data_IF_177236443546
#
_entry.id   IF_177236443546
#
_cell.length_a   1.000
_cell.length_b   1.000
_cell.length_c   1.000
_cell.angle_alpha   90.00
_cell.angle_beta   90.00
_cell.angle_gamma   90.00
#
_symmetry.space_group_name_H-M   'P 1'
#
loop_
_entity.id
_entity.type
_entity.pdbx_description
1 polymer ?
#
# COMPACT_ATOMS: atom_id res chain seq x y z
N UNK A 1 18.56 4.24 -11.46
CA UNK A 1 17.86 4.56 -9.88
C UNK A 1 18.94 3.62 -8.94
N UNK A 2 19.05 4.45 -7.90
CA UNK A 2 20.16 3.70 -7.24
C UNK A 2 19.07 2.12 -6.59
N UNK A 3 19.50 0.93 -6.24
CA UNK A 3 19.21 0.15 -6.18
C UNK A 3 19.38 -0.32 -4.82
N UNK A 4 19.57 0.68 -4.07
CA UNK A 4 20.56 0.52 -2.69
C UNK A 4 19.09 0.40 -1.62
N UNK A 5 18.36 1.15 -1.93
CA UNK A 5 16.99 1.30 -0.91
C UNK A 5 16.71 -0.33 -0.50
N UNK A 6 16.77 -1.01 0.49
CA UNK A 6 16.23 -2.24 0.65
C UNK A 6 14.86 -2.16 1.60
N UNK A 7 14.68 -1.28 2.51
CA UNK A 7 13.45 -1.31 3.15
C UNK A 7 13.14 -2.31 3.75
N UNK A 8 14.26 -2.66 5.28
CA UNK A 8 13.80 -4.42 5.73
C UNK A 8 12.75 -3.83 6.72
N UNK A 9 12.97 -3.21 7.60
CA UNK A 9 12.01 -2.42 8.43
C UNK A 9 10.18 -2.75 7.98
N UNK A 10 10.12 -2.01 6.63
CA UNK A 10 8.82 -1.98 6.00
C UNK A 10 8.46 -3.11 5.30
N UNK A 11 9.69 -3.60 5.11
CA UNK A 11 8.97 -5.40 4.55
C UNK A 11 8.36 -6.09 5.46
N UNK A 12 9.21 -6.43 6.89
CA UNK A 12 9.36 -6.87 7.77
C UNK A 12 7.97 -6.68 8.32
N UNK A 13 7.29 -5.21 8.53
CA UNK A 13 5.96 -4.74 9.66
C UNK A 13 5.13 -4.93 8.07
N UNK A 14 5.09 -4.90 6.87
CA UNK A 14 3.90 -5.17 5.85
C UNK A 14 3.78 -6.92 5.79
N UNK A 15 4.77 -7.54 5.81
CA UNK A 15 4.95 -9.21 6.31
C UNK A 15 4.11 -8.82 7.49
N UNK A 16 4.03 -9.28 8.75
CA UNK A 16 3.58 -9.16 9.87
C UNK A 16 1.89 -8.59 9.35
N UNK A 17 1.68 -7.61 9.35
CA UNK A 17 0.56 -7.14 8.37
C UNK A 17 -0.17 -8.35 7.74
N UNK A 18 0.66 -8.73 6.52
CA UNK A 18 -0.14 -9.96 5.60
C UNK A 18 -0.55 -11.31 6.26
N UNK A 19 0.33 -11.35 7.39
CA UNK A 19 -0.04 -12.77 7.86
C UNK A 19 -0.91 -12.79 8.83
N UNK A 20 -1.94 -11.66 9.19
CA UNK A 20 -3.24 -11.63 9.56
C UNK A 20 -4.50 -12.20 8.10
N UNK A 21 -3.84 -12.17 7.06
CA UNK A 21 -4.64 -12.55 6.35
C UNK A 21 -4.18 -13.31 5.42
N UNK A 22 -5.11 -14.74 6.23
CA UNK A 22 -4.13 -16.50 5.35
C UNK A 22 -5.06 -16.29 4.24
N UNK A 23 -4.33 -17.02 3.15
CA UNK A 23 -5.17 -17.82 2.07
C UNK A 23 -6.52 -17.87 2.03
N UNK A 24 -7.15 -18.29 3.05
CA UNK A 24 -8.64 -18.82 3.29
C UNK A 24 -9.23 -17.80 3.57
N UNK A 25 -8.91 -16.30 3.63
CA UNK A 25 -9.73 -14.99 3.49
C UNK A 25 -9.85 -14.48 2.11
N UNK A 26 -8.55 -14.84 1.46
CA UNK A 26 -8.30 -14.80 0.00
C UNK A 26 -9.51 -15.52 -0.50
N UNK A 27 -9.85 -16.65 -0.18
CA UNK A 27 -10.66 -17.48 -1.31
C UNK A 27 -11.70 -17.49 -0.93
N UNK A 28 -11.93 -16.99 0.17
CA UNK A 28 -13.27 -16.63 0.79
C UNK A 28 -14.07 -15.48 -0.26
N UNK A 29 -13.11 -14.26 -0.35
CA UNK A 29 -13.44 -13.00 -1.22
C UNK A 29 -13.64 -13.50 -2.52
N UNK A 30 -12.56 -14.38 -3.29
CA UNK A 30 -12.43 -14.93 -4.50
C UNK A 30 -14.23 -15.47 -4.69
N UNK A 31 -14.57 -16.29 -4.07
CA UNK A 31 -15.72 -17.49 -3.87
C UNK A 31 -16.89 -16.57 -4.16
N UNK A 32 -16.87 -15.28 -3.29
CA UNK A 32 -18.17 -14.41 -2.81
C UNK A 32 -17.99 -13.01 -3.97
N UNK A 33 -16.77 -12.82 -4.55
CA UNK A 33 -16.75 -11.54 -4.93
C UNK A 33 -16.89 -10.20 -4.17
N UNK A 34 -16.11 -10.51 -3.10
CA UNK A 34 -15.83 -9.08 -2.56
C UNK A 34 -14.51 -9.09 -2.49
N UNK A 35 -14.77 -7.22 -2.16
CA UNK A 35 -13.53 -6.24 -2.15
C UNK A 35 -12.82 -6.50 -0.86
N UNK A 36 -11.54 -6.53 -0.61
CA UNK A 36 -11.12 -6.78 0.48
C UNK A 36 -10.68 -5.46 1.69
N UNK A 37 -12.03 -5.09 2.11
CA UNK A 37 -12.22 -3.75 3.14
C UNK A 37 -10.91 -3.90 4.22
N UNK A 38 -11.18 -5.28 4.70
CA UNK A 38 -10.45 -5.27 5.69
C UNK A 38 -9.00 -5.37 6.26
N UNK A 39 -8.88 -6.10 4.80
CA UNK A 39 -6.93 -6.04 4.17
C UNK A 39 -6.37 -4.22 4.08
N UNK A 40 -7.38 -3.68 3.40
CA UNK A 40 -7.52 -2.63 2.63
C UNK A 40 -7.45 -1.04 4.09
N UNK A 41 -7.82 -1.30 5.05
CA UNK A 41 -8.47 -0.89 6.40
C UNK A 41 -6.68 -0.90 7.06
N UNK A 42 -6.60 -2.07 7.08
CA UNK A 42 -5.34 -2.29 7.86
C UNK A 42 -3.89 -1.76 7.61
N UNK A 43 -3.70 -2.13 6.06
CA UNK A 43 -2.87 -1.00 5.39
C UNK A 43 -2.75 0.63 5.42
N UNK A 44 -3.97 0.92 5.43
CA UNK A 44 -4.49 2.30 5.84
C UNK A 44 -3.91 3.16 7.00
N UNK A 45 -4.45 1.72 7.83
CA UNK A 45 -4.18 2.86 9.80
C UNK A 45 -2.49 2.21 9.92
N UNK A 46 -1.81 1.08 8.90
CA UNK A 46 -0.94 1.11 8.81
C UNK A 46 0.29 2.36 8.49
N UNK A 47 -0.61 3.41 7.66
CA UNK A 47 0.72 4.43 6.82
C UNK A 47 0.89 3.61 5.26
N UNK A 48 1.04 2.54 4.96
CA UNK A 48 1.52 1.89 3.57
C UNK A 48 0.71 2.20 2.61
N UNK A 49 -0.42 3.02 2.76
CA UNK A 49 -0.95 3.41 1.26
C UNK A 49 -0.98 5.03 1.63
N UNK A 50 -0.15 5.87 1.75
CA UNK A 50 -0.12 7.15 1.90
C UNK A 50 1.64 7.29 1.70
N UNK A 51 2.19 6.24 1.33
CA UNK A 51 3.70 6.30 1.42
C UNK A 51 4.40 7.26 0.52
N UNK A 52 3.52 7.51 -0.47
CA UNK A 52 3.93 8.47 -1.72
C UNK A 52 3.40 9.88 -1.64
N UNK A 53 2.05 10.07 -0.59
CA UNK A 53 1.97 11.63 0.02
C UNK A 53 3.27 12.01 0.74
N UNK A 54 3.15 13.43 0.72
CA UNK A 54 3.47 14.21 1.80
C UNK A 54 3.71 14.49 3.12
N UNK A 55 4.05 14.49 3.97
CA UNK A 55 3.76 14.88 5.52
C UNK A 55 2.45 16.26 5.57
N UNK A 56 3.40 16.98 4.68
CA UNK A 56 1.99 18.17 4.92
C UNK A 56 0.76 17.40 4.67
N UNK A 57 0.66 16.57 3.79
CA UNK A 57 -0.91 15.94 3.60
C UNK A 57 -1.15 14.92 4.63
N UNK A 58 -0.80 14.22 5.66
CA UNK A 58 -0.46 13.49 6.22
C UNK A 58 0.20 11.70 6.23
N UNK A 59 0.69 11.73 4.98
CA UNK A 59 1.52 10.14 4.25
C UNK A 59 3.47 10.42 4.96
N UNK A 60 4.06 10.01 4.00
CA UNK A 60 5.19 9.39 5.12
C UNK A 60 6.60 10.22 4.01
N UNK A 61 6.40 10.82 2.54
CA UNK A 61 6.99 11.14 1.10
C UNK A 61 8.02 10.24 1.30
N UNK A 62 8.33 9.04 1.47
CA UNK A 62 8.82 8.26 1.03
C UNK A 62 9.73 7.64 -0.25
N UNK A 63 8.73 8.03 -1.79
CA UNK A 63 9.04 7.89 -2.75
C UNK A 63 8.62 6.63 -2.84
N UNK A 64 9.25 6.56 -4.36
CA UNK A 64 8.41 5.16 -5.07
C UNK A 64 9.70 3.77 -4.89
N UNK A 65 10.55 4.05 -4.45
CA UNK A 65 11.17 2.73 -3.63
C UNK A 65 10.59 2.16 -2.66
N UNK A 66 10.27 3.46 -1.51
CA UNK A 66 9.88 2.76 -0.34
C UNK A 66 8.40 1.88 -0.79
N UNK A 67 7.19 2.48 -1.61
CA UNK A 67 5.97 2.29 -2.52
C UNK A 67 6.39 0.94 -2.83
N UNK A 68 7.77 0.92 -4.02
CA UNK A 68 7.75 -0.57 -4.35
C UNK A 68 7.85 -1.46 -3.63
N UNK A 69 9.05 -1.33 -2.22
CA UNK A 69 8.68 -2.03 -1.14
C UNK A 69 7.65 -2.72 -0.31
N UNK A 70 6.39 -2.14 -0.53
CA UNK A 70 5.39 -2.11 0.25
C UNK A 70 4.86 -3.49 -0.93
N UNK A 71 4.12 -2.84 -1.47
CA UNK A 71 3.84 -3.69 -3.07
C UNK A 71 4.52 -5.16 -3.13
N UNK A 72 5.54 -4.92 -3.36
CA UNK A 72 6.68 -6.31 -3.59
C UNK A 72 6.21 -7.20 -2.45
N UNK A 73 6.07 -6.94 -1.44
CA UNK A 73 5.90 -7.89 -0.19
C UNK A 73 4.67 -8.29 0.18
N UNK A 74 3.60 -7.41 -0.30
CA UNK A 74 2.25 -7.92 -0.28
C UNK A 74 1.79 -8.78 -0.80
N UNK A 75 2.53 -9.18 -2.09
CA UNK A 75 2.48 -9.81 -3.56
C UNK A 75 3.78 -11.33 -3.04
N UNK A 76 5.08 -10.76 -2.42
CA UNK A 76 5.09 -11.95 -1.94
C UNK A 76 4.68 -12.74 -0.58
N UNK A 77 4.11 -12.05 0.20
CA UNK A 77 3.23 -12.81 0.96
C UNK A 77 1.89 -13.50 1.10
N UNK A 78 1.65 -13.46 -0.18
CA UNK A 78 0.99 -14.09 -0.73
C UNK A 78 -0.58 -13.94 -1.19
N UNK A 79 -0.47 -11.85 -0.69
CA UNK A 79 -1.80 -11.13 -0.55
C UNK A 79 -1.87 -10.58 -1.95
N UNK A 80 -3.01 -9.60 -1.95
CA UNK A 80 -3.62 -9.40 -3.40
C UNK A 80 -3.39 -7.88 -3.34
N UNK A 81 -2.11 -6.91 -3.77
CA UNK A 81 -2.18 -5.75 -3.87
C UNK A 81 -2.58 -4.90 -5.14
N UNK A 82 -3.67 -5.26 -5.80
CA UNK A 82 -4.45 -4.99 -6.44
C UNK A 82 -5.68 -4.23 -6.09
N UNK A 83 -6.31 -4.28 -4.73
CA UNK A 83 -6.97 -3.46 -4.33
C UNK A 83 -6.44 -2.15 -4.01
N UNK A 84 -5.07 -1.67 -3.97
CA UNK A 84 -4.26 -0.60 -2.94
C UNK A 84 -3.65 -0.13 -3.99
N UNK A 85 -3.04 -0.76 -5.37
CA UNK A 85 -2.13 -0.29 -5.93
C UNK A 85 -3.25 1.06 -6.69
N UNK A 86 -4.19 0.93 -7.19
CA UNK A 86 -4.66 2.20 -8.07
C UNK A 86 -4.81 3.22 -6.54
N UNK A 87 -5.07 3.43 -5.54
CA UNK A 87 -5.10 4.35 -5.00
C UNK A 87 -3.19 5.04 -4.37
N UNK A 88 -2.35 4.41 -4.62
CA UNK A 88 -1.13 4.90 -4.49
C UNK A 88 -0.99 5.66 -5.82
N UNK A 89 -1.19 5.29 -6.71
CA UNK A 89 -1.19 6.35 -7.85
C UNK A 89 -2.05 7.19 -8.58
N UNK A 90 -3.32 7.65 -8.06
CA UNK A 90 -4.36 8.48 -8.73
C UNK A 90 -3.50 9.65 -7.77
N UNK A 91 -3.77 9.34 -6.27
CA UNK A 91 -2.67 10.62 -5.94
C UNK A 91 -1.92 11.60 -5.73
N UNK A 92 -1.16 11.00 -7.03
CA UNK A 92 0.41 11.84 -7.72
C UNK A 92 -0.21 12.42 -8.43
N UNK A 93 -1.65 12.49 -9.54
CA UNK A 93 -1.85 13.41 -10.57
C UNK A 93 -2.05 14.18 -9.27
N UNK A 94 -3.46 14.25 -8.20
CA UNK A 94 -3.80 15.14 -7.74
C UNK A 94 -2.77 16.35 -6.88
N UNK A 95 -1.89 15.74 -6.30
CA UNK A 95 -0.48 16.03 -5.64
C UNK A 95 0.03 17.22 -6.70
N UNK A 96 0.79 16.66 -8.30
CA UNK A 96 1.31 17.56 -9.07
C UNK A 96 0.41 18.32 -9.85
N UNK A 97 -0.94 17.72 -9.77
CA UNK A 97 -1.46 19.20 -11.08
C UNK A 97 -2.88 19.49 -10.43
N UNK A 98 -3.31 19.20 -9.03
CA UNK A 98 -4.56 19.78 -8.31
C UNK A 98 -4.13 21.54 -7.89
N UNK A 99 -4.98 21.77 -7.78
CA UNK A 99 -4.84 23.54 -6.94
C UNK A 99 -4.99 23.03 -5.46
N UNK A 100 -4.81 23.98 -4.33
CA UNK A 100 -4.26 23.80 -3.17
C UNK A 100 -5.82 23.24 -2.46
N UNK A 101 -7.28 23.47 -3.25
CA UNK A 101 -8.13 22.74 -2.79
C UNK A 101 -8.53 21.40 -2.92
N UNK A 102 -8.04 20.92 -3.61
CA UNK A 102 -7.80 20.00 -4.34
C UNK A 102 -6.96 18.71 -3.54
N UNK A 103 -5.88 19.33 -3.11
CA UNK A 103 -4.86 18.63 -2.30
C UNK A 103 -5.13 18.33 -0.40
#
# INVERSE_FOLDING_TARGET
MDVSESFPEIRDAVRKLCAQFPGEYWRALDRDRIYPTEFVQALTQAGFLSVLIPEAYGGSGLGLAAATAVLEEIHRSGCNGGACHAQMYTMGTILRHGSEAQK
#
